data_IF_277216659258
#
_entry.id   IF_277216659258
#
_cell.length_a   1.000
_cell.length_b   1.000
_cell.length_c   1.000
_cell.angle_alpha   90.00
_cell.angle_beta   90.00
_cell.angle_gamma   90.00
#
_symmetry.space_group_name_H-M   'P 1'
#
loop_
_entity.id
_entity.type
_entity.pdbx_description
1 polymer ?
#
# COMPACT_ATOMS: atom_id res chain seq x y z
N UNK A 1 4.24 35.13 -3.64
CA UNK A 1 4.11 33.81 -4.70
C UNK A 1 6.30 33.80 -3.93
N UNK A 2 7.00 32.96 -3.07
CA UNK A 2 7.84 32.25 -3.02
C UNK A 2 7.97 31.36 -2.51
N UNK A 3 8.49 30.19 -3.07
CA UNK A 3 8.65 29.05 -2.83
C UNK A 3 9.77 28.69 -1.87
N UNK A 4 9.33 27.95 -0.82
CA UNK A 4 10.79 27.43 0.03
C UNK A 4 10.92 26.11 -0.55
N UNK A 5 11.99 26.09 -1.10
CA UNK A 5 12.63 24.58 -1.25
C UNK A 5 13.29 23.94 -0.30
N UNK A 6 12.48 22.33 -0.13
CA UNK A 6 12.84 21.68 0.80
C UNK A 6 14.21 21.37 0.75
N UNK A 7 14.90 21.56 2.08
CA UNK A 7 16.14 20.97 2.09
C UNK A 7 16.52 19.48 2.96
N UNK A 8 16.30 18.16 2.44
CA UNK A 8 17.07 17.18 3.30
C UNK A 8 18.30 16.69 3.98
N UNK A 9 18.35 16.54 5.11
CA UNK A 9 19.32 16.15 5.96
C UNK A 9 19.17 14.45 6.01
N UNK A 10 20.41 13.80 5.21
CA UNK A 10 20.53 12.31 5.55
C UNK A 10 21.26 11.84 6.51
N UNK A 11 20.83 11.13 7.64
CA UNK A 11 21.59 10.59 8.47
C UNK A 11 20.79 8.80 8.64
N UNK A 12 22.20 7.95 8.32
CA UNK A 12 21.71 6.51 8.46
C UNK A 12 20.26 5.89 7.85
N UNK A 13 20.02 6.12 6.63
CA UNK A 13 19.31 5.16 5.63
C UNK A 13 17.71 5.66 5.54
N UNK A 14 17.79 7.08 6.73
CA UNK A 14 16.62 7.32 7.19
C UNK A 14 16.48 8.98 6.30
N UNK A 15 15.72 9.26 5.41
CA UNK A 15 15.44 11.15 5.13
C UNK A 15 14.27 11.37 5.95
N UNK A 16 14.88 12.17 6.70
CA UNK A 16 13.86 12.48 7.66
C UNK A 16 12.65 13.70 7.26
N UNK A 17 11.65 13.31 6.53
CA UNK A 17 10.64 14.39 5.87
C UNK A 17 9.87 15.50 6.43
N UNK A 18 9.78 16.77 5.77
CA UNK A 18 8.73 17.88 6.13
C UNK A 18 7.57 17.62 6.38
N UNK A 19 7.20 17.53 7.36
CA UNK A 19 5.80 17.15 8.04
C UNK A 19 4.60 17.57 7.42
N UNK A 20 3.94 16.77 6.90
CA UNK A 20 2.73 16.66 6.72
C UNK A 20 1.74 17.66 7.11
N UNK A 21 1.01 18.32 6.29
CA UNK A 21 -0.60 18.89 6.92
C UNK A 21 -1.28 18.14 7.10
N UNK A 22 -2.23 19.03 8.26
CA UNK A 22 -3.49 18.25 8.25
C UNK A 22 -4.48 17.44 7.49
N UNK A 23 -4.98 18.51 5.91
CA UNK A 23 -5.09 17.95 4.60
C UNK A 23 -5.01 17.52 3.96
N UNK A 24 -3.84 16.90 3.84
CA UNK A 24 -2.60 16.12 3.09
C UNK A 24 -2.68 14.67 3.67
N UNK A 25 -2.73 14.83 5.16
CA UNK A 25 -2.36 13.14 5.64
C UNK A 25 -3.98 12.73 5.65
N UNK A 26 -4.97 13.70 5.98
CA UNK A 26 -6.44 13.08 5.69
C UNK A 26 -6.87 12.42 4.40
N UNK A 27 -5.90 13.04 3.39
CA UNK A 27 -6.09 12.89 1.64
C UNK A 27 -5.48 11.20 1.60
N UNK A 28 -3.98 10.98 2.30
CA UNK A 28 -3.25 10.03 2.00
C UNK A 28 -4.19 8.60 3.09
N UNK A 29 -4.53 9.05 3.99
CA UNK A 29 -4.96 8.26 5.09
C UNK A 29 -6.66 7.45 4.60
N UNK A 30 -7.52 8.71 3.77
CA UNK A 30 -8.67 8.38 3.28
C UNK A 30 -8.65 6.76 2.29
N UNK A 31 -10.05 6.07 3.01
CA UNK A 31 -10.39 4.99 2.17
C UNK A 31 -8.91 3.67 2.44
N UNK A 32 -8.22 3.81 3.37
CA UNK A 32 -7.18 2.77 3.37
C UNK A 32 -7.48 1.44 4.20
N UNK A 33 -7.22 0.49 3.96
CA UNK A 33 -7.47 -0.75 4.92
C UNK A 33 -6.29 -0.80 5.83
N UNK A 34 -6.31 -0.37 7.05
CA UNK A 34 -5.39 -0.95 8.19
C UNK A 34 -5.35 -2.36 8.59
N UNK A 35 -4.24 -2.77 8.77
CA UNK A 35 -3.66 -3.83 9.74
C UNK A 35 -3.21 -3.58 10.56
N UNK A 36 -3.61 -4.51 12.24
CA UNK A 36 -3.12 -4.18 13.36
C UNK A 36 -4.31 -3.01 13.79
N UNK A 37 -3.78 -1.94 14.87
CA UNK A 37 -4.91 -1.13 15.67
C UNK A 37 -5.18 -0.20 14.92
N UNK A 38 -6.54 -0.09 14.91
CA UNK A 38 -6.69 1.59 13.57
C UNK A 38 -6.56 2.24 14.48
N UNK A 39 -6.40 2.45 16.05
CA UNK A 39 -6.26 3.97 17.04
C UNK A 39 -4.57 4.25 16.74
N UNK A 40 -3.53 3.33 16.46
CA UNK A 40 -2.69 3.28 16.28
C UNK A 40 -1.59 4.74 16.43
N UNK A 41 -0.96 5.33 16.89
CA UNK A 41 -0.34 6.78 16.50
C UNK A 41 0.58 6.93 15.29
N UNK A 42 1.25 5.95 15.45
CA UNK A 42 2.13 5.59 14.02
C UNK A 42 1.53 4.72 13.09
N UNK A 43 1.37 4.95 11.59
CA UNK A 43 1.55 3.93 10.68
C UNK A 43 2.58 3.87 9.56
N UNK A 44 2.91 2.62 9.17
CA UNK A 44 3.68 2.12 8.21
C UNK A 44 2.97 1.81 6.82
N UNK A 45 3.15 2.95 5.73
CA UNK A 45 2.74 3.02 4.43
C UNK A 45 4.05 1.80 3.86
N UNK A 46 3.59 0.79 3.22
CA UNK A 46 4.32 0.04 1.93
C UNK A 46 3.59 0.62 0.96
N UNK A 47 4.52 0.91 -0.25
CA UNK A 47 4.38 1.07 -1.08
C UNK A 47 5.02 0.08 -2.04
N UNK A 48 4.31 -0.70 -2.72
CA UNK A 48 4.76 -2.04 -3.16
C UNK A 48 3.75 -2.73 -4.92
N UNK A 49 4.93 -3.36 -5.38
CA UNK A 49 4.71 -4.13 -6.48
C UNK A 49 4.35 -5.25 -6.05
N UNK A 50 3.24 -5.75 -6.12
CA UNK A 50 2.93 -7.38 -5.79
C UNK A 50 4.04 -8.62 -6.90
N UNK A 51 4.27 -8.18 -7.84
CA UNK A 51 5.19 -9.06 -8.77
C UNK A 51 6.54 -8.46 -8.75
N UNK A 52 6.87 -7.35 -7.82
CA UNK A 52 8.17 -7.19 -7.87
C UNK A 52 9.04 -8.34 -7.17
N UNK A 53 10.25 -9.00 -7.15
CA UNK A 53 11.03 -9.81 -6.59
C UNK A 53 11.64 -9.11 -4.95
N UNK A 54 11.78 -7.83 -5.06
CA UNK A 54 12.28 -7.11 -4.03
C UNK A 54 11.19 -7.09 -3.08
N UNK A 55 9.54 -7.16 -3.45
CA UNK A 55 8.40 -6.48 -2.63
C UNK A 55 8.12 -8.15 -2.14
N UNK A 56 7.99 -9.41 -2.86
CA UNK A 56 7.79 -10.61 -2.33
C UNK A 56 8.83 -10.74 -1.13
N UNK A 57 10.14 -9.89 -0.78
CA UNK A 57 11.16 -10.89 -0.63
C UNK A 57 10.11 -9.84 0.93
N UNK A 58 10.04 -8.99 0.84
CA UNK A 58 9.83 -7.93 1.75
C UNK A 58 8.96 -8.60 2.86
N UNK A 59 7.78 -8.99 1.66
CA UNK A 59 6.21 -9.23 2.52
C UNK A 59 6.65 -10.83 2.80
N UNK A 60 7.54 -11.28 2.18
CA UNK A 60 7.87 -13.29 2.66
C UNK A 60 8.22 -13.22 3.70
N UNK A 61 9.53 -12.18 3.84
CA UNK A 61 10.46 -11.99 5.08
C UNK A 61 9.95 -11.31 6.44
N UNK A 62 8.50 -11.07 6.26
CA UNK A 62 7.56 -10.35 7.41
C UNK A 62 8.13 -9.07 7.95
N UNK A 63 8.90 -8.28 7.06
CA UNK A 63 9.56 -6.95 7.56
C UNK A 63 8.81 -6.13 8.52
N UNK A 64 7.84 -5.52 7.89
CA UNK A 64 6.71 -4.88 8.52
C UNK A 64 6.11 -5.18 9.67
N UNK A 65 4.78 -6.55 9.29
CA UNK A 65 4.81 -7.30 10.30
C UNK A 65 5.51 -7.25 11.78
N UNK A 66 6.97 -7.88 11.46
CA UNK A 66 7.52 -8.35 13.29
C UNK A 66 7.66 -6.68 13.70
N UNK A 67 7.72 -5.54 13.07
CA UNK A 67 7.48 -4.40 13.93
C UNK A 67 6.25 -3.62 14.26
N UNK A 68 5.00 -4.36 13.84
CA UNK A 68 3.84 -4.06 14.17
C UNK A 68 3.63 -4.65 15.23
N UNK A 69 3.89 -6.38 15.41
CA UNK A 69 4.03 -6.97 16.08
C UNK A 69 4.76 -6.92 17.74
N UNK A 70 5.78 -5.84 17.58
CA UNK A 70 6.81 -5.34 18.58
C UNK A 70 6.09 -4.33 19.12
N UNK A 71 5.15 -3.85 18.26
CA UNK A 71 4.23 -2.45 19.01
C UNK A 71 2.66 -2.12 18.54
N UNK A 72 2.28 -3.10 19.13
CA UNK A 72 1.01 -3.84 18.71
C UNK A 72 -0.36 -2.52 19.09
N UNK A 73 0.11 -1.73 20.06
CA UNK A 73 -0.56 -0.50 19.84
C UNK A 73 -0.26 0.92 19.29
N UNK A 74 1.09 0.61 19.23
CA UNK A 74 1.16 2.28 18.46
C UNK A 74 1.63 2.13 17.22
N UNK A 75 1.91 1.28 16.31
CA UNK A 75 2.12 0.91 14.96
C UNK A 75 1.01 0.19 14.11
N UNK A 76 0.94 0.69 13.10
CA UNK A 76 -0.51 0.10 12.05
C UNK A 76 0.31 -0.26 10.69
N UNK A 77 -0.38 -1.13 10.10
CA UNK A 77 0.51 -1.08 8.70
C UNK A 77 -0.70 -0.67 7.25
N UNK A 78 -0.51 -0.06 6.65
CA UNK A 78 -1.07 0.34 5.13
C UNK A 78 -0.25 -0.04 3.73
N UNK A 79 -0.95 -1.18 3.14
CA UNK A 79 -0.36 -1.34 1.95
C UNK A 79 -1.18 -0.30 1.15
N UNK A 80 -0.16 -0.36 -0.08
CA UNK A 80 0.05 0.86 -0.90
C UNK A 80 0.38 0.02 -1.96
N UNK A 81 -0.58 -0.03 -2.92
CA UNK A 81 -0.64 -0.50 -4.55
C UNK A 81 0.27 0.49 -5.63
N UNK A 82 1.10 0.28 -5.84
CA UNK A 82 1.88 1.06 -6.36
C UNK A 82 2.69 -0.16 -7.61
N UNK A 83 1.93 -0.68 -8.86
CA UNK A 83 1.81 -1.51 -9.93
C UNK A 83 2.84 -1.16 -10.49
N UNK A 84 4.08 -0.93 -10.76
CA UNK A 84 5.47 -0.43 -11.62
C UNK A 84 4.78 -1.17 -13.25
N UNK A 85 3.67 -0.93 -13.83
CA UNK A 85 3.43 -1.72 -15.05
C UNK A 85 4.23 -1.77 -16.82
N UNK A 86 5.43 -0.76 -16.57
CA UNK A 86 6.55 -0.87 -17.55
C UNK A 86 7.24 -2.06 -17.03
N UNK A 87 7.81 -2.47 -15.68
CA UNK A 87 8.22 -3.39 -15.49
C UNK A 87 7.67 -4.95 -15.07
N UNK A 88 6.47 -4.76 -14.98
CA UNK A 88 5.31 -6.09 -14.54
C UNK A 88 3.72 -5.55 -15.29
N UNK A 89 3.40 -5.85 -16.45
CA UNK A 89 2.45 -5.65 -17.27
C UNK A 89 1.31 -5.86 -16.28
N UNK A 90 0.87 -6.71 -15.65
CA UNK A 90 0.10 -7.47 -15.10
C UNK A 90 -0.35 -7.01 -14.13
N UNK A 91 0.75 -6.32 -12.94
CA UNK A 91 0.54 -6.61 -11.49
C UNK A 91 -0.74 -4.71 -11.21
N UNK A 92 -1.14 -4.18 -12.52
CA UNK A 92 -2.16 -2.83 -12.17
C UNK A 92 -3.46 -4.34 -12.00
N UNK A 93 -3.84 -5.21 -12.87
CA UNK A 93 -4.94 -6.19 -12.42
C UNK A 93 -4.67 -7.22 -11.07
N UNK A 94 -4.07 -7.26 -10.68
CA UNK A 94 -3.50 -7.91 -9.38
C UNK A 94 -4.19 -7.17 -8.16
N UNK A 95 -3.34 -5.50 -8.30
CA UNK A 95 -3.00 -4.31 -7.64
C UNK A 95 -4.98 -4.07 -7.22
N UNK A 96 -5.86 -4.25 -8.23
CA UNK A 96 -7.24 -3.44 -8.49
C UNK A 96 -7.97 -4.65 -8.13
N UNK A 97 -7.46 -6.68 -8.25
CA UNK A 97 -8.52 -7.39 -7.79
C UNK A 97 -8.03 -7.09 -5.75
N UNK A 98 -6.94 -6.42 -5.48
CA UNK A 98 -6.57 -6.23 -3.97
C UNK A 98 -7.94 -5.63 -3.66
N UNK A 99 -7.41 -4.18 -4.03
CA UNK A 99 -8.44 -2.98 -3.71
C UNK A 99 -10.27 -4.02 -3.64
N UNK A 100 -10.17 -4.57 -4.59
CA UNK A 100 -11.91 -5.17 -4.80
C UNK A 100 -12.12 -6.24 -3.81
N UNK A 101 -11.45 -6.89 -3.08
CA UNK A 101 -11.04 -7.41 -1.77
C UNK A 101 -11.36 -6.95 -1.13
N UNK A 102 -10.69 -6.21 -1.00
CA UNK A 102 -11.03 -4.95 0.35
C UNK A 102 -12.70 -4.46 0.36
N UNK A 103 -13.28 -4.03 -0.91
CA UNK A 103 -14.46 -3.69 -0.85
C UNK A 103 -15.70 -4.52 -0.87
N UNK A 104 -15.13 -5.67 -0.83
CA UNK A 104 -16.18 -6.74 -0.92
C UNK A 104 -16.24 -7.55 0.77
N UNK A 105 -15.07 -7.42 1.51
CA UNK A 105 -14.85 -7.92 2.77
C UNK A 105 -14.29 -7.22 3.21
N UNK A 106 -14.36 -5.88 3.66
CA UNK A 106 -13.83 -5.31 4.47
C UNK A 106 -11.51 -5.81 4.51
N UNK A 107 -10.96 -5.12 5.48
CA UNK A 107 -9.50 -5.08 6.01
C UNK A 107 -9.09 -6.85 5.64
N UNK A 108 -9.68 -7.51 6.57
CA UNK A 108 -9.18 -8.77 6.59
C UNK A 108 -9.21 -9.47 5.25
N UNK A 109 -10.04 -9.30 4.62
CA UNK A 109 -10.34 -9.54 3.17
C UNK A 109 -9.15 -9.04 2.25
N UNK A 110 -8.75 -7.81 2.15
CA UNK A 110 -7.79 -7.26 1.38
C UNK A 110 -6.61 -8.00 1.68
N UNK A 111 -6.05 -7.97 2.92
CA UNK A 111 -5.27 -8.90 3.56
C UNK A 111 -4.97 -10.25 3.12
N UNK A 112 -5.96 -10.98 3.25
CA UNK A 112 -5.77 -12.50 3.11
C UNK A 112 -5.54 -12.56 1.42
N UNK A 113 -6.36 -11.67 0.36
CA UNK A 113 -6.08 -11.90 -1.00
C UNK A 113 -4.76 -11.55 -1.08
N UNK A 114 -3.77 -10.28 -0.63
CA UNK A 114 -2.63 -9.38 -0.62
C UNK A 114 -1.71 -10.86 -0.82
N UNK A 115 -1.53 -11.89 0.53
CA UNK A 115 -0.65 -12.53 0.79
C UNK A 115 -0.72 -13.50 0.04
N UNK A 116 -2.01 -14.05 -1.01
CA UNK A 116 -2.05 -14.67 -2.23
C UNK A 116 -1.57 -14.30 -3.30
N UNK A 117 -1.57 -13.01 -3.60
CA UNK A 117 -1.28 -12.25 -4.15
C UNK A 117 0.09 -12.37 -4.83
N UNK A 118 0.75 -11.95 -3.75
CA UNK A 118 2.37 -12.13 -3.81
C UNK A 118 2.87 -13.62 -4.35
N UNK A 119 2.07 -14.62 -4.47
CA UNK A 119 2.74 -15.89 -4.74
C UNK A 119 2.18 -15.95 -6.09
N UNK A 120 1.92 -15.20 -6.67
CA UNK A 120 1.54 -15.17 -8.02
C UNK A 120 2.73 -14.53 -9.19
N UNK A 121 3.03 -15.10 -10.08
CA UNK A 121 3.89 -14.36 -11.14
C UNK A 121 3.33 -13.28 -12.05
N UNK A 122 2.31 -13.89 -11.90
CA UNK A 122 1.29 -12.58 -13.22
C UNK A 122 -0.23 -12.67 -12.51
N UNK A 123 -0.70 -11.90 -13.56
CA UNK A 123 -2.33 -11.60 -13.53
C UNK A 123 -3.45 -11.65 -14.44
N UNK A 124 -3.81 -12.50 -14.30
CA UNK A 124 -5.26 -12.67 -15.68
C UNK A 124 -6.95 -12.57 -14.48
N UNK A 125 -7.76 -12.33 -15.68
CA UNK A 125 -9.11 -12.63 -15.29
C UNK A 125 -9.26 -14.15 -14.71
N UNK A 126 -8.99 -15.11 -15.31
CA UNK A 126 -8.81 -16.37 -14.61
C UNK A 126 -8.51 -16.37 -12.77
N UNK A 127 -7.27 -15.68 -12.45
CA UNK A 127 -6.34 -15.95 -11.81
C UNK A 127 -6.67 -15.29 -10.48
N UNK A 128 -7.57 -13.87 -10.76
CA UNK A 128 -8.20 -12.73 -9.99
C UNK A 128 -9.09 -13.82 -9.49
N UNK A 129 -10.19 -14.55 -10.25
CA UNK A 129 -11.21 -15.05 -9.53
C UNK A 129 -11.54 -16.38 -8.73
N UNK A 130 -10.29 -16.88 -9.19
CA UNK A 130 -9.94 -17.84 -8.59
C UNK A 130 -9.35 -17.58 -7.07
N UNK A 131 -8.54 -16.50 -6.84
CA UNK A 131 -8.15 -16.12 -5.31
C UNK A 131 -9.03 -15.59 -4.62
N UNK A 132 -10.13 -15.16 -5.12
CA UNK A 132 -11.04 -14.20 -4.81
C UNK A 132 -11.96 -15.74 -4.16
N UNK A 133 -12.19 -16.54 -4.77
CA UNK A 133 -13.00 -17.86 -4.85
C UNK A 133 -12.08 -18.61 -3.08
N UNK A 134 -10.87 -18.67 -3.24
CA UNK A 134 -10.10 -19.68 -2.64
C UNK A 134 -10.28 -18.64 -0.64
N UNK A 135 -10.58 -16.97 -0.83
CA UNK A 135 -10.56 -16.89 0.32
C UNK A 135 -12.01 -16.78 0.37
N UNK A 136 -13.14 -16.99 -0.07
CA UNK A 136 -14.18 -17.40 0.16
C UNK A 136 -15.32 -16.02 -0.51
N UNK A 137 -14.98 -14.65 -1.23
CA UNK A 137 -15.35 -13.83 -1.22
C UNK A 137 -16.82 -13.85 -1.84
N UNK A 138 -17.51 -13.18 -2.51
CA UNK A 138 -18.93 -13.14 -2.99
C UNK A 138 -18.09 -12.89 -4.71
N UNK A 139 -18.26 -14.44 -5.06
CA UNK A 139 -17.73 -13.90 -6.62
C UNK A 139 -18.44 -12.96 -7.34
N UNK A 140 -20.45 -12.40 -7.65
CA UNK A 140 -21.09 -11.99 -8.12
C UNK A 140 -20.10 -10.15 -7.83
N UNK A 141 -20.78 -9.73 -6.49
CA UNK A 141 -19.59 -8.65 -5.96
C UNK A 141 -18.17 -8.13 -6.85
N UNK A 142 -17.44 -9.33 -6.45
CA UNK A 142 -16.23 -8.87 -6.77
C UNK A 142 -15.99 -8.95 -8.62
N UNK A 143 -16.60 -9.88 -8.98
CA UNK A 143 -16.53 -9.88 -10.35
C UNK A 143 -17.41 -8.86 -10.64
N UNK A 144 -17.85 -7.96 -10.55
CA UNK A 144 -18.49 -6.93 -10.85
C UNK A 144 -17.44 -5.21 -10.21
N UNK A 145 -16.88 -5.60 -9.30
CA UNK A 145 -15.62 -4.72 -9.10
C UNK A 145 -14.41 -4.75 -9.83
N UNK A 146 -14.08 -5.64 -9.95
CA UNK A 146 -12.88 -5.69 -10.73
C UNK A 146 -13.15 -5.26 -13.12
N UNK A 147 -14.38 -5.93 -13.05
CA UNK A 147 -14.67 -5.78 -14.51
C UNK A 147 -15.02 -3.97 -14.79
N UNK A 148 -15.51 -2.92 -13.50
CA UNK A 148 -15.54 -2.03 -13.91
C UNK A 148 -14.48 -0.93 -13.47
N UNK A 149 -13.12 -1.88 -13.11
CA UNK A 149 -11.79 -0.84 -13.23
C UNK A 149 -11.97 0.50 -11.91
N UNK A 150 -13.01 0.15 -10.96
CA UNK A 150 -13.34 1.14 -10.10
C UNK A 150 -12.51 1.22 -9.60
N UNK A 151 -11.08 1.11 -9.29
CA UNK A 151 -10.12 1.41 -8.23
C UNK A 151 -8.52 2.12 -8.85
N UNK A 152 -9.19 2.45 -10.56
CA UNK A 152 -8.18 2.72 -11.22
C UNK A 152 -7.65 4.26 -10.72
N UNK A 153 -8.43 4.99 -10.43
CA UNK A 153 -8.18 6.46 -9.95
C UNK A 153 -7.53 6.50 -8.26
N UNK A 154 -8.18 5.08 -7.73
CA UNK A 154 -6.93 5.10 -6.62
C UNK A 154 -6.10 4.93 -6.55
N UNK A 155 -5.58 4.31 -7.59
CA UNK A 155 -4.13 3.72 -7.79
C UNK A 155 -3.48 4.54 -8.79
N UNK A 156 -3.91 5.39 -9.35
CA UNK A 156 -3.26 6.37 -10.18
C UNK A 156 -2.68 7.35 -9.25
N UNK A 157 -3.78 7.72 -7.94
CA UNK A 157 -3.34 8.95 -6.66
C UNK A 157 -2.31 8.38 -6.06
N UNK A 158 -2.49 7.10 -5.77
CA UNK A 158 -1.21 6.38 -4.98
C UNK A 158 0.43 6.51 -5.57
N UNK A 159 0.42 6.40 -7.26
CA UNK A 159 1.52 6.31 -7.94
C UNK A 159 2.23 7.48 -7.71
N UNK A 160 1.04 8.69 -7.65
CA UNK A 160 1.31 9.88 -7.65
C UNK A 160 1.65 10.57 -6.12
N UNK A 161 0.99 9.93 -5.04
CA UNK A 161 1.31 10.60 -3.51
C UNK A 161 2.88 9.52 -3.52
N UNK A 162 3.06 8.87 -3.67
CA UNK A 162 4.72 8.20 -3.53
C UNK A 162 5.44 8.95 -3.76
N UNK A 163 5.29 9.27 -5.55
CA UNK A 163 6.46 10.59 -6.29
C UNK A 163 6.67 11.49 -5.99
N UNK A 164 5.28 12.56 -5.63
CA UNK A 164 5.23 13.49 -5.82
C UNK A 164 5.43 14.16 -4.21
N UNK A 165 5.01 13.96 -3.18
CA UNK A 165 4.62 13.52 -1.72
C UNK A 165 6.14 12.95 -0.64
N UNK A 166 6.23 11.61 -1.48
CA UNK A 166 7.28 10.76 -0.51
C UNK A 166 8.60 10.96 -1.50
N UNK A 167 9.12 11.04 -2.71
CA UNK A 167 10.04 11.02 -3.51
C UNK A 167 10.12 9.51 -4.17
N UNK A 168 9.68 8.61 -3.68
CA UNK A 168 9.39 6.82 -3.89
C UNK A 168 9.35 6.89 -5.52
N UNK A 169 9.85 6.37 -5.96
CA UNK A 169 10.01 5.89 -7.49
C UNK A 169 10.32 4.15 -7.95
N UNK A 170 10.56 3.55 -6.70
CA UNK A 170 10.60 2.29 -6.87
C UNK A 170 9.97 1.31 -5.85
N UNK A 171 10.10 -0.01 -6.09
CA UNK A 171 9.36 -0.62 -4.86
C UNK A 171 10.41 -1.78 -4.32
N UNK A 172 9.85 -2.23 -3.14
CA UNK A 172 9.18 -1.67 -1.95
C UNK A 172 9.69 -0.31 -1.61
N UNK A 173 9.00 0.48 -1.53
CA UNK A 173 8.92 1.74 -0.29
C UNK A 173 8.30 2.26 0.94
N UNK A 174 9.35 2.51 1.77
CA UNK A 174 8.74 2.47 3.14
C UNK A 174 8.55 3.65 4.09
N UNK A 175 7.37 4.30 4.46
CA UNK A 175 7.19 5.28 4.99
C UNK A 175 6.36 5.53 6.46
N UNK A 176 7.37 5.73 7.58
CA UNK A 176 6.56 5.93 8.82
C UNK A 176 6.02 6.86 8.93
N UNK A 177 4.77 7.35 9.59
CA UNK A 177 4.34 8.31 9.71
C UNK A 177 3.32 8.47 11.05
N UNK A 178 3.74 9.62 11.80
CA UNK A 178 3.14 10.00 13.08
C UNK A 178 1.80 10.86 12.75
N UNK A 179 0.75 9.94 12.86
CA UNK A 179 -0.35 10.39 12.71
C UNK A 179 -0.72 11.66 13.58
N UNK A 180 -0.16 12.13 14.65
CA UNK A 180 -0.48 12.92 15.48
C UNK A 180 0.16 14.37 15.11
N UNK A 181 1.39 14.14 14.76
CA UNK A 181 2.46 15.44 14.18
C UNK A 181 2.40 16.11 13.31
N UNK A 182 2.01 14.58 12.38
CA UNK A 182 2.18 14.53 10.51
C UNK A 182 3.75 14.49 9.99
N UNK A 183 4.95 14.26 10.87
CA UNK A 183 6.36 14.06 10.67
C UNK A 183 6.72 13.00 10.00
N UNK A 184 7.14 12.27 9.17
CA UNK A 184 7.51 10.99 8.72
C UNK A 184 8.70 10.86 8.34
N UNK A 185 9.42 9.65 8.32
CA UNK A 185 10.45 9.06 7.54
C UNK A 185 10.19 8.54 6.67
N UNK A 186 11.06 8.52 5.99
CA UNK A 186 11.22 7.54 4.54
C UNK A 186 12.47 6.45 5.16
N UNK A 187 12.56 5.18 4.61
CA UNK A 187 12.49 4.36 5.01
C UNK A 187 13.06 3.53 3.55
N UNK A 188 14.34 3.43 3.00
CA UNK A 188 14.71 2.77 1.84
C UNK A 188 15.49 1.43 1.84
#
# INVERSE_FOLDING_TARGET
>A
MEGGAATSETTDGATTGTTLDQATMDAILKDTLIKGNKDARFVIFEYSDILCPFCKRHHNDQTLQKVAEKYPNDVALIFKNMPLVQLHPTAFKGAEAIECAGKVGGSDAFYKYLDKAFLQESFDDNNVLALAKEIGLNSSKFTSCVNNQEFKSKIDGILEEARTIFGINGTPGNVILDKQTGKYVIIN
#
